data_IF_997310729437
#
_entry.id   IF_997310729437
#
_cell.length_a   1.000
_cell.length_b   1.000
_cell.length_c   1.000
_cell.angle_alpha   90.00
_cell.angle_beta   90.00
_cell.angle_gamma   90.00
#
_symmetry.space_group_name_H-M   'P 1'
#
loop_
_entity.id
_entity.type
_entity.pdbx_description
1 polymer ?
#
# COMPACT_ATOMS: atom_id res chain seq x y z
N UNK A 1 -32.61 32.55 -52.88
CA UNK A 1 -31.98 31.79 -51.15
C UNK A 1 -32.74 31.05 -50.65
N UNK A 2 -32.02 29.76 -50.18
CA UNK A 2 -32.42 29.19 -49.11
C UNK A 2 -32.46 29.91 -47.28
N UNK A 3 -33.20 30.47 -46.76
CA UNK A 3 -32.78 30.50 -45.35
C UNK A 3 -31.65 29.63 -44.69
N UNK A 4 -31.20 29.63 -44.11
CA UNK A 4 -30.54 28.68 -43.03
C UNK A 4 -31.19 29.31 -41.65
N UNK A 5 -31.89 28.10 -41.39
CA UNK A 5 -32.37 28.28 -39.58
C UNK A 5 -31.39 28.17 -38.87
N UNK A 6 -31.07 29.55 -38.13
CA UNK A 6 -29.92 29.74 -36.89
C UNK A 6 -31.34 29.84 -35.63
N UNK A 7 -30.07 28.50 -35.22
CA UNK A 7 -30.99 28.44 -33.67
C UNK A 7 -31.15 29.59 -33.02
N UNK A 8 -32.14 29.53 -31.94
CA UNK A 8 -33.19 30.90 -30.99
C UNK A 8 -32.40 30.28 -29.80
N UNK A 9 -32.36 31.57 -29.32
CA UNK A 9 -31.74 32.09 -27.84
C UNK A 9 -31.85 31.04 -26.84
N UNK A 10 -33.18 30.78 -26.86
CA UNK A 10 -34.22 29.90 -25.99
C UNK A 10 -33.67 28.39 -26.00
N UNK A 11 -33.39 28.04 -27.23
CA UNK A 11 -32.96 26.54 -27.62
C UNK A 11 -31.81 26.52 -27.27
N UNK A 12 -30.61 27.26 -27.52
CA UNK A 12 -29.60 27.28 -26.52
C UNK A 12 -29.34 27.58 -25.29
N UNK A 13 -30.20 28.36 -24.64
CA UNK A 13 -30.47 28.38 -22.95
C UNK A 13 -31.24 26.88 -22.49
N UNK A 14 -32.06 26.18 -22.67
CA UNK A 14 -32.40 25.18 -22.89
C UNK A 14 -31.65 23.56 -22.51
N UNK A 15 -30.83 23.56 -23.42
CA UNK A 15 -29.27 22.53 -23.94
C UNK A 15 -28.60 22.88 -23.10
N UNK A 16 -28.14 24.17 -22.36
CA UNK A 16 -26.76 24.40 -21.81
C UNK A 16 -27.55 23.90 -19.91
N UNK A 17 -28.84 24.58 -19.86
CA UNK A 17 -29.48 24.03 -18.58
C UNK A 17 -29.30 22.71 -18.58
N UNK A 18 -30.09 21.87 -19.48
CA UNK A 18 -29.77 20.12 -19.57
C UNK A 18 -28.71 19.62 -18.84
N UNK A 19 -27.72 20.21 -20.04
CA UNK A 19 -26.01 19.70 -20.05
C UNK A 19 -25.52 20.10 -18.64
N UNK A 20 -25.74 21.26 -17.82
CA UNK A 20 -24.92 21.30 -16.65
C UNK A 20 -25.86 20.43 -15.40
N UNK A 21 -27.53 19.56 -15.74
CA UNK A 21 -27.36 19.05 -14.58
C UNK A 21 -27.43 17.60 -15.02
N UNK A 22 -27.05 17.33 -16.35
CA UNK A 22 -26.30 15.87 -16.71
C UNK A 22 -25.33 15.71 -15.99
N UNK A 23 -24.39 16.52 -16.22
CA UNK A 23 -22.92 16.91 -15.44
C UNK A 23 -23.24 16.74 -13.64
N UNK A 24 -24.07 17.05 -13.56
CA UNK A 24 -23.79 16.81 -11.77
C UNK A 24 -24.40 15.62 -11.35
N UNK A 25 -25.06 15.10 -12.15
CA UNK A 25 -25.52 13.73 -11.72
C UNK A 25 -24.51 12.58 -12.33
N UNK A 26 -23.80 12.77 -13.42
CA UNK A 26 -22.34 11.92 -13.54
C UNK A 26 -21.44 11.65 -13.16
N UNK A 27 -21.01 13.01 -12.57
CA UNK A 27 -20.17 12.55 -11.36
C UNK A 27 -19.91 12.24 -10.03
N UNK A 28 -21.20 12.15 -9.94
CA UNK A 28 -21.43 10.75 -8.57
C UNK A 28 -22.03 9.28 -8.84
N UNK A 29 -22.45 9.58 -10.18
CA UNK A 29 -22.30 7.81 -10.86
C UNK A 29 -21.10 7.03 -11.04
N UNK A 30 -20.19 7.74 -11.58
CA UNK A 30 -18.62 7.13 -11.68
C UNK A 30 -17.72 7.13 -10.59
N UNK A 31 -17.60 7.41 -9.36
CA UNK A 31 -16.76 7.38 -8.42
C UNK A 31 -16.86 5.76 -7.79
N UNK A 32 -17.74 5.23 -7.83
CA UNK A 32 -18.44 3.92 -7.18
C UNK A 32 -16.85 2.76 -8.49
N UNK A 33 -17.40 2.94 -9.59
CA UNK A 33 -16.73 2.10 -10.61
C UNK A 33 -15.17 2.03 -10.16
N UNK A 34 -14.80 3.19 -10.73
CA UNK A 34 -13.39 3.86 -10.45
C UNK A 34 -12.71 2.79 -9.06
N UNK A 35 -13.33 3.64 -7.75
CA UNK A 35 -12.48 2.58 -6.73
C UNK A 35 -12.77 1.43 -6.57
N UNK A 36 -13.45 1.16 -7.64
CA UNK A 36 -13.42 -0.66 -8.10
C UNK A 36 -12.38 -1.15 -8.45
N UNK A 37 -12.21 -0.17 -9.88
CA UNK A 37 -10.84 -0.69 -11.00
C UNK A 37 -9.47 -0.24 -9.83
N UNK A 38 -9.41 0.48 -9.23
CA UNK A 38 -8.15 0.91 -7.99
C UNK A 38 -7.83 -0.28 -7.44
N UNK A 39 -9.22 -0.64 -6.61
CA UNK A 39 -8.93 -1.78 -5.64
C UNK A 39 -8.75 -3.26 -6.03
N UNK A 40 -9.17 -3.38 -7.55
CA UNK A 40 -8.91 -4.92 -8.07
C UNK A 40 -7.56 -4.54 -8.45
N UNK A 41 -6.59 -3.27 -8.66
CA UNK A 41 -5.56 -3.43 -9.15
C UNK A 41 -4.40 -4.06 -8.29
N UNK A 42 -4.71 -2.68 -7.12
CA UNK A 42 -4.30 -2.96 -5.65
C UNK A 42 -4.32 -4.52 -5.21
N UNK A 43 -5.17 -5.16 -5.24
CA UNK A 43 -5.56 -6.41 -4.98
C UNK A 43 -4.64 -7.60 -6.09
N UNK A 44 -4.50 -6.92 -7.04
CA UNK A 44 -3.00 -7.45 -8.29
C UNK A 44 -1.95 -7.50 -7.61
N UNK A 45 -2.00 -6.14 -7.95
CA UNK A 45 -0.24 -5.75 -6.85
C UNK A 45 0.42 -6.35 -6.08
N UNK A 46 -0.27 -6.23 -4.65
CA UNK A 46 0.28 -7.28 -3.35
C UNK A 46 -0.12 -8.76 -3.77
N UNK A 47 -0.50 -9.27 -4.65
CA UNK A 47 -0.39 -10.31 -5.07
C UNK A 47 0.70 -10.45 -6.13
N UNK A 48 1.15 -9.96 -6.86
CA UNK A 48 2.33 -10.03 -7.49
C UNK A 48 3.63 -9.81 -6.47
N UNK A 49 3.19 -9.20 -5.86
CA UNK A 49 4.75 -8.85 -4.43
C UNK A 49 4.72 -10.06 -3.65
N UNK A 50 3.24 -10.57 -3.36
CA UNK A 50 3.52 -11.91 -2.81
C UNK A 50 4.36 -13.05 -3.44
N UNK A 51 3.77 -13.63 -4.39
CA UNK A 51 4.52 -14.36 -5.21
C UNK A 51 6.30 -13.94 -5.81
N UNK A 52 6.81 -12.97 -5.94
CA UNK A 52 8.16 -12.62 -5.87
C UNK A 52 8.63 -12.40 -4.48
N UNK A 53 8.23 -12.58 -3.22
CA UNK A 53 8.96 -12.76 -2.12
C UNK A 53 8.67 -14.26 -1.79
N UNK A 54 8.07 -14.89 -2.31
CA UNK A 54 7.63 -16.49 -2.43
C UNK A 54 8.74 -17.39 -3.12
N UNK A 55 8.96 -16.54 -4.38
CA UNK A 55 10.35 -16.49 -5.08
C UNK A 55 11.70 -16.88 -4.73
N UNK A 56 11.56 -15.13 -3.89
CA UNK A 56 13.06 -14.87 -3.07
C UNK A 56 13.61 -15.74 -2.16
N UNK A 57 11.93 -15.88 -1.27
CA UNK A 57 11.93 -16.92 -0.14
C UNK A 57 12.68 -18.74 -0.20
N UNK A 58 12.01 -19.35 -1.76
CA UNK A 58 12.92 -20.43 -2.27
C UNK A 58 14.14 -20.28 -2.31
N UNK A 59 14.96 -19.39 -2.62
CA UNK A 59 16.67 -19.07 -2.91
C UNK A 59 17.26 -18.53 -1.78
N UNK A 60 16.39 -18.44 -0.86
CA UNK A 60 17.22 -17.62 0.10
C UNK A 60 17.14 -18.19 1.89
N UNK A 61 15.97 -19.22 1.81
CA UNK A 61 15.33 -19.63 2.79
C UNK A 61 14.89 -18.74 3.90
N UNK A 62 14.21 -17.73 3.24
CA UNK A 62 13.46 -16.66 4.51
C UNK A 62 13.43 -15.14 2.99
N UNK A 63 12.24 -14.71 3.85
CA UNK A 63 11.91 -13.36 3.03
C UNK A 63 12.86 -12.53 3.53
N UNK A 64 12.46 -11.31 2.65
CA UNK A 64 13.88 -10.25 2.29
C UNK A 64 13.52 -9.45 3.90
N UNK A 65 14.27 -8.72 4.05
CA UNK A 65 14.30 -7.66 5.60
C UNK A 65 13.56 -6.52 5.48
N UNK A 66 12.99 -6.01 3.85
CA UNK A 66 12.80 -5.17 4.42
C UNK A 66 12.43 -4.83 2.54
N UNK A 67 11.23 -4.11 2.03
CA UNK A 67 10.81 -3.88 0.69
C UNK A 67 11.66 -2.60 0.27
N UNK A 68 12.23 -2.31 -1.34
CA UNK A 68 12.36 -0.81 -1.52
C UNK A 68 11.26 0.17 -2.00
N UNK A 69 11.14 1.39 -2.15
CA UNK A 69 10.56 1.94 -2.35
C UNK A 69 10.01 1.67 -4.07
N UNK A 70 8.76 1.78 -4.03
CA UNK A 70 8.32 1.85 -5.49
C UNK A 70 8.61 3.13 -6.70
N UNK A 71 9.23 4.13 -5.56
CA UNK A 71 9.52 4.93 -6.51
C UNK A 71 11.32 5.28 -7.05
N UNK A 72 11.48 3.95 -6.86
CA UNK A 72 13.09 3.58 -7.16
C UNK A 72 12.80 2.84 -8.14
N UNK A 73 13.64 2.91 -9.45
CA UNK A 73 14.00 2.80 -10.94
C UNK A 73 14.37 1.51 -10.76
N UNK A 74 14.21 0.76 -9.90
CA UNK A 74 14.38 -0.79 -10.23
C UNK A 74 13.70 -1.58 -8.56
N UNK A 75 13.34 -2.86 -8.66
CA UNK A 75 13.05 -3.62 -7.18
C UNK A 75 14.02 -4.19 -6.15
N UNK A 76 15.13 -3.27 -6.31
CA UNK A 76 16.48 -3.57 -5.41
C UNK A 76 16.22 -5.23 -5.13
N UNK A 77 16.48 -6.11 -3.83
CA UNK A 77 16.63 -7.08 -3.24
C UNK A 77 15.34 -7.67 -4.11
N UNK A 78 14.64 -7.77 -4.73
CA UNK A 78 13.58 -8.26 -5.59
C UNK A 78 13.69 -8.13 -6.98
N UNK A 79 15.15 -7.41 -7.72
CA UNK A 79 14.95 -7.30 -8.95
C UNK A 79 14.65 -8.18 -9.64
N UNK A 80 15.64 -10.22 -9.54
CA UNK A 80 15.52 -11.46 -9.70
C UNK A 80 14.00 -11.27 -9.97
N UNK A 81 13.07 -11.16 -9.32
CA UNK A 81 11.90 -11.75 -9.08
C UNK A 81 11.05 -11.19 -9.37
N UNK A 82 10.76 -9.64 -9.58
CA UNK A 82 10.05 -8.78 -10.43
C UNK A 82 10.55 -7.26 -10.44
N UNK A 83 9.87 -6.48 -11.64
CA UNK A 83 10.79 -5.87 -12.15
C UNK A 83 11.15 -4.77 -11.56
N UNK A 84 9.81 -4.10 -10.86
CA UNK A 84 9.74 -2.80 -9.93
C UNK A 84 8.48 -3.11 -9.01
N UNK A 85 8.72 -2.75 -8.01
CA UNK A 85 7.83 -2.80 -7.49
C UNK A 85 6.50 -1.78 -7.41
N UNK A 86 5.18 -2.27 -7.54
CA UNK A 86 4.18 -2.11 -7.97
C UNK A 86 3.50 -0.93 -6.52
N UNK A 87 2.58 0.28 -6.99
CA UNK A 87 2.69 0.93 -5.87
C UNK A 87 1.17 1.54 -6.22
N UNK A 88 0.41 2.16 -4.97
CA UNK A 88 -0.78 2.50 -5.24
C UNK A 88 -1.48 3.14 -6.35
N UNK A 89 -2.69 2.91 -7.67
CA UNK A 89 -2.75 3.58 -8.58
C UNK A 89 -3.20 4.81 -8.83
N UNK A 90 -4.03 5.43 -7.33
CA UNK A 90 -4.66 6.27 -7.17
C UNK A 90 -3.44 7.24 -6.32
N UNK A 91 -3.48 6.83 -5.02
CA UNK A 91 -2.55 7.59 -4.19
C UNK A 91 -0.83 7.83 -4.54
N UNK A 92 -0.50 6.83 -5.42
CA UNK A 92 1.04 7.05 -5.62
C UNK A 92 1.95 6.94 -4.61
N UNK A 93 1.25 5.57 -3.22
CA UNK A 93 2.11 5.31 -2.24
C UNK A 93 2.50 4.00 -2.12
N UNK A 94 3.35 3.81 -1.61
CA UNK A 94 3.95 2.23 -1.64
C UNK A 94 2.96 1.54 -0.70
N UNK A 95 3.02 0.28 -0.75
CA UNK A 95 2.02 -0.65 0.27
C UNK A 95 2.97 -1.05 1.19
N UNK A 96 2.48 -1.29 2.77
CA UNK A 96 3.11 -1.79 3.87
C UNK A 96 3.58 -3.20 3.71
N UNK A 97 4.83 -3.40 3.99
CA UNK A 97 5.50 -4.46 3.93
C UNK A 97 6.12 -4.71 5.55
N UNK A 98 5.57 -5.66 6.11
CA UNK A 98 6.05 -5.98 7.58
C UNK A 98 6.14 -7.62 7.69
N UNK A 99 7.54 -8.01 7.62
CA UNK A 99 8.26 -8.94 7.48
C UNK A 99 8.14 -9.56 9.15
N UNK A 100 8.31 -11.16 9.42
CA UNK A 100 8.88 -11.27 10.82
C UNK A 100 9.24 -10.78 11.35
N UNK A 101 9.37 -9.98 12.82
CA UNK A 101 10.05 -9.07 13.39
C UNK A 101 11.30 -9.98 14.25
N UNK A 102 10.81 -11.12 14.62
CA UNK A 102 11.33 -11.74 15.37
C UNK A 102 12.85 -12.56 15.55
N UNK A 103 12.89 -12.82 14.24
CA UNK A 103 13.85 -13.46 13.42
C UNK A 103 14.68 -12.62 12.47
N UNK A 104 15.97 -12.13 12.37
CA UNK A 104 16.91 -12.31 10.89
C UNK A 104 16.64 -12.27 10.19
N UNK A 105 16.46 -13.91 9.64
CA UNK A 105 15.66 -14.46 8.60
C UNK A 105 14.11 -15.00 8.93
N UNK A 106 13.11 -13.78 7.85
CA UNK A 106 12.34 -13.78 7.95
C UNK A 106 11.57 -15.31 7.54
N UNK A 107 10.57 -15.31 8.37
CA UNK A 107 9.87 -16.89 8.05
C UNK A 107 8.16 -16.50 7.46
N UNK A 108 7.87 -15.54 7.55
CA UNK A 108 6.71 -15.08 6.82
C UNK A 108 6.58 -13.37 6.69
N UNK A 109 5.86 -12.99 6.08
CA UNK A 109 5.52 -11.46 5.53
C UNK A 109 4.17 -11.10 5.68
N UNK A 110 3.89 -9.82 6.20
CA UNK A 110 2.24 -9.22 5.20
C UNK A 110 2.72 -8.00 4.60
N UNK A 111 1.65 -7.68 3.83
CA UNK A 111 1.71 -6.89 2.79
C UNK A 111 0.12 -6.52 3.17
N UNK A 112 0.15 -4.84 3.89
CA UNK A 112 -1.00 -4.01 4.03
C UNK A 112 -1.34 -3.31 2.46
N UNK A 113 -2.41 -2.87 2.59
CA UNK A 113 -3.07 -1.66 1.81
C UNK A 113 -4.63 -1.08 2.17
N UNK A 114 -5.14 0.14 1.77
CA UNK A 114 -6.49 0.47 2.10
C UNK A 114 -7.34 0.21 0.62
N UNK A 115 -8.34 -0.52 0.98
CA UNK A 115 -9.49 -0.35 -0.43
C UNK A 115 -10.40 0.65 -0.14
N UNK A 116 -10.24 1.21 -1.12
CA UNK A 116 -11.45 2.68 -1.44
C UNK A 116 -13.15 2.16 -1.22
N UNK A 117 -13.31 1.31 -1.97
CA UNK A 117 -14.39 0.72 -1.87
C UNK A 117 -14.47 -0.28 -0.43
N UNK A 118 -14.69 0.26 0.98
CA UNK A 118 -15.15 -0.21 1.84
C UNK A 118 -16.32 -0.62 1.96
N UNK A 119 -17.59 -1.30 1.24
CA UNK A 119 -18.04 -2.21 0.25
C UNK A 119 -17.94 -4.02 0.02
N UNK A 120 -16.30 -3.94 -0.07
CA UNK A 120 -15.78 -4.82 -0.99
C UNK A 120 -16.27 -6.13 0.05
N UNK A 121 -16.66 -7.06 -0.17
CA UNK A 121 -16.99 -8.31 0.89
C UNK A 121 -15.39 -8.49 1.35
N UNK A 122 -14.66 -8.48 0.89
CA UNK A 122 -13.22 -9.26 0.81
C UNK A 122 -12.66 -8.94 2.20
N UNK A 123 -13.05 -7.84 2.58
CA UNK A 123 -12.72 -6.94 3.95
C UNK A 123 -13.27 -7.31 5.10
N UNK A 124 -14.72 -8.04 4.40
CA UNK A 124 -15.02 -8.60 6.10
C UNK A 124 -15.00 -10.15 5.72
N UNK A 125 -14.42 -11.09 5.37
CA UNK A 125 -14.32 -12.11 4.77
C UNK A 125 -13.15 -12.07 6.04
N UNK A 126 -11.68 -11.87 5.75
CA UNK A 126 -10.44 -11.24 5.91
C UNK A 126 -10.76 -10.64 7.82
N UNK A 127 -11.89 -10.08 8.19
CA UNK A 127 -11.92 -9.59 9.53
C UNK A 127 -11.34 -8.60 9.66
N UNK A 128 -11.50 -7.16 8.49
CA UNK A 128 -10.43 -6.43 8.78
C UNK A 128 -11.56 -5.03 8.20
N UNK A 129 -13.13 -5.23 8.90
CA UNK A 129 -13.60 -4.01 8.91
C UNK A 129 -13.64 -2.90 9.90
N UNK A 130 -12.65 -3.21 11.10
CA UNK A 130 -12.55 -2.68 12.13
C UNK A 130 -11.35 -2.08 12.15
N UNK A 131 -10.54 -1.98 11.17
CA UNK A 131 -8.83 -2.06 10.85
C UNK A 131 -8.34 -3.43 11.05
N UNK A 132 -7.10 -3.15 10.57
CA UNK A 132 -6.00 -4.43 10.75
C UNK A 132 -4.47 -3.71 10.65
N UNK A 133 -3.46 -4.63 11.31
CA UNK A 133 -2.24 -4.53 11.12
C UNK A 133 -1.10 -5.10 11.83
N UNK A 134 0.28 -4.34 11.98
CA UNK A 134 1.50 -5.26 12.42
C UNK A 134 0.74 -4.70 14.08
N UNK A 135 0.41 -3.67 14.23
CA UNK A 135 0.40 -3.37 15.81
C UNK A 135 -0.84 -2.65 16.06
N UNK A 136 -0.58 -1.94 16.86
CA UNK A 136 -2.47 -1.04 17.40
C UNK A 136 -2.00 0.06 16.68
N UNK A 137 -1.71 0.35 15.20
CA UNK A 137 -1.89 1.03 14.00
C UNK A 137 -2.85 0.67 13.58
N UNK A 138 -4.28 0.18 13.62
CA UNK A 138 -5.43 -0.66 12.63
C UNK A 138 -5.63 0.35 11.44
N UNK A 139 -4.55 0.58 10.56
CA UNK A 139 -4.59 1.62 9.80
C UNK A 139 -4.75 0.67 8.78
N UNK A 140 -5.48 -0.49 8.31
CA UNK A 140 -5.65 -0.89 6.95
C UNK A 140 -6.58 -1.84 6.54
N UNK A 141 -7.55 -1.69 5.80
CA UNK A 141 -8.81 -2.92 5.81
C UNK A 141 -8.53 -3.71 4.91
N UNK A 142 -7.35 -4.46 4.32
CA UNK A 142 -7.04 -5.53 3.32
C UNK A 142 -5.63 -5.79 3.89
N UNK A 143 -5.73 -6.60 3.62
CA UNK A 143 -3.95 -7.49 3.87
C UNK A 143 -3.70 -8.61 2.58
N UNK A 144 -2.54 -9.29 1.99
CA UNK A 144 -2.20 -10.10 1.80
C UNK A 144 -1.17 -11.15 2.41
N UNK A 145 -0.77 -12.22 2.44
CA UNK A 145 0.49 -13.04 3.84
C UNK A 145 0.91 -13.51 2.34
N UNK A 146 2.22 -14.05 3.20
CA UNK A 146 2.96 -15.58 2.40
C UNK A 146 3.10 -16.53 3.71
N UNK A 147 3.19 -17.81 2.81
CA UNK A 147 2.06 -19.01 3.73
C UNK A 147 3.33 -18.59 4.96
N UNK A 148 2.77 -19.50 6.03
CA UNK A 148 2.99 -19.70 7.96
C UNK A 148 3.12 -18.86 8.27
N UNK A 149 2.21 -17.62 7.62
CA UNK A 149 2.18 -16.25 8.30
C UNK A 149 1.10 -16.14 9.53
N UNK A 150 1.18 -15.92 10.82
CA UNK A 150 -0.26 -15.79 11.65
C UNK A 150 -1.17 -14.63 11.00
N UNK A 151 -2.02 -15.10 11.66
CA UNK A 151 -3.35 -13.67 11.25
C UNK A 151 -3.03 -12.28 11.95
N UNK A 152 -2.77 -11.66 10.80
CA UNK A 152 -2.78 -9.97 11.49
C UNK A 152 -3.52 -9.96 12.65
N UNK A 153 -3.02 -8.71 13.99
CA UNK A 153 -3.90 -8.20 14.46
C UNK A 153 -5.00 -7.21 14.08
N UNK A 154 -6.35 -7.86 14.55
CA UNK A 154 -7.90 -7.28 14.15
C UNK A 154 -8.11 -6.19 15.32
N UNK A 155 -8.19 -4.97 15.08
CA UNK A 155 -9.09 -4.43 15.93
C UNK A 155 -10.32 -4.66 15.98
N UNK A 156 -10.37 -4.68 17.68
CA UNK A 156 -11.40 -5.33 18.80
C UNK A 156 -11.25 -6.47 19.25
N UNK A 157 -10.10 -7.23 18.75
CA UNK A 157 -9.80 -8.68 19.49
C UNK A 157 -9.47 -8.72 21.13
N UNK A 158 -9.99 -9.39 21.63
CA UNK A 158 -9.82 -9.52 23.05
C UNK A 158 -8.41 -9.45 23.92
N UNK A 159 -7.76 -9.41 22.78
CA UNK A 159 -6.10 -9.98 23.15
C UNK A 159 -5.65 -9.21 22.07
N UNK A 160 -5.45 -7.91 22.58
CA UNK A 160 -4.63 -7.35 21.93
C UNK A 160 -3.33 -7.16 23.09
N UNK A 161 -2.18 -7.66 22.33
CA UNK A 161 -0.34 -8.17 23.35
C UNK A 161 -0.52 -5.94 23.43
N UNK A 162 0.04 -6.21 24.97
CA UNK A 162 0.07 -5.21 25.34
C UNK A 162 1.83 -4.84 25.13
N UNK A 163 2.10 -3.84 23.74
CA UNK A 163 2.61 -3.36 23.66
C UNK A 163 3.93 -4.44 22.53
N UNK A 164 3.38 -4.31 21.28
CA UNK A 164 4.04 -4.42 20.21
C UNK A 164 4.32 -2.95 19.52
N UNK A 165 4.83 -1.52 20.50
CA UNK A 165 5.29 -0.59 19.47
C UNK A 165 5.87 -1.58 18.33
N UNK A 166 5.22 -1.28 17.24
CA UNK A 166 5.49 -1.75 15.77
C UNK A 166 6.31 -0.21 15.45
N UNK A 167 7.46 -0.06 16.07
CA UNK A 167 8.51 1.05 15.88
C UNK A 167 8.85 0.47 14.62
N UNK A 168 8.91 1.31 13.62
CA UNK A 168 9.47 1.39 12.29
C UNK A 168 11.13 2.51 12.45
N UNK A 169 11.87 1.56 12.00
CA UNK A 169 13.53 2.32 11.61
C UNK A 169 14.07 2.86 10.37
N UNK A 170 14.58 3.47 10.08
CA UNK A 170 15.42 4.00 8.90
C UNK A 170 16.88 3.82 9.12
N UNK A 171 17.71 3.58 7.95
CA UNK A 171 19.10 4.46 7.94
C UNK A 171 19.19 5.83 7.62
N UNK A 172 19.47 5.95 8.33
CA UNK A 172 20.40 7.52 7.67
C UNK A 172 21.42 7.66 7.76
N UNK A 173 22.25 8.51 6.71
CA UNK A 173 23.76 7.95 6.90
C UNK A 173 24.76 7.16 7.74
N UNK A 174 23.93 5.64 7.25
CA UNK A 174 24.97 4.92 7.75
C UNK A 174 24.15 4.42 9.25
N UNK A 175 23.41 5.00 9.74
CA UNK A 175 22.88 4.82 11.30
C UNK A 175 21.46 4.29 11.12
N UNK A 176 21.23 3.53 11.76
CA UNK A 176 19.89 3.35 12.14
C UNK A 176 19.09 3.81 13.36
N UNK A 177 18.20 4.74 12.80
CA UNK A 177 17.26 5.95 13.72
C UNK A 177 15.85 5.58 13.68
N UNK A 178 15.32 5.74 14.85
CA UNK A 178 13.33 5.47 14.68
C UNK A 178 13.04 6.08 14.20
N UNK A 179 12.04 6.24 13.10
CA UNK A 179 11.11 6.59 12.35
C UNK A 179 9.20 6.67 12.73
N UNK A 180 9.21 7.89 12.11
CA UNK A 180 7.13 7.91 12.66
C UNK A 180 6.69 7.13 11.50
N UNK A 181 5.68 7.27 12.11
CA UNK A 181 4.13 6.54 11.01
C UNK A 181 3.56 7.60 10.63
N UNK A 182 2.55 7.89 9.22
CA UNK A 182 1.87 8.71 8.69
C UNK A 182 0.35 8.89 9.60
N UNK A 183 0.47 10.32 10.21
CA UNK A 183 -1.54 9.86 11.07
C UNK A 183 -2.00 9.19 10.26
N UNK A 184 -2.28 9.51 8.76
CA UNK A 184 -3.44 9.60 7.30
C UNK A 184 -3.36 8.32 7.03
N UNK A 185 -2.52 7.61 6.20
CA UNK A 185 -2.03 6.47 5.71
C UNK A 185 -1.60 5.31 6.41
N UNK A 186 -0.96 5.61 8.02
CA UNK A 186 -0.44 4.71 8.63
C UNK A 186 0.54 3.99 8.10
N UNK A 187 1.12 4.71 7.08
CA UNK A 187 2.71 4.15 6.42
C UNK A 187 3.50 4.48 7.32
N UNK A 188 4.83 4.23 7.39
CA UNK A 188 6.27 4.47 7.82
C UNK A 188 6.59 5.67 6.76
N UNK A 189 7.02 6.66 7.26
CA UNK A 189 7.11 7.71 6.59
C UNK A 189 8.19 7.88 5.95
N UNK A 190 9.19 6.64 5.39
CA UNK A 190 10.13 6.81 4.55
C UNK A 190 10.29 5.47 4.31
N UNK A 191 10.93 4.94 2.67
CA UNK A 191 11.38 3.86 2.45
C UNK A 191 12.65 3.44 2.20
N UNK A 192 13.51 2.41 1.80
CA UNK A 192 12.73 1.33 2.97
C UNK A 192 12.98 1.08 4.54
N UNK A 193 12.79 0.93 5.22
CA UNK A 193 12.07 1.06 6.88
C UNK A 193 12.39 -0.73 7.01
N UNK A 194 12.54 -0.48 8.61
CA UNK A 194 13.18 -1.44 9.13
C UNK A 194 12.05 -2.20 10.15
N UNK A 195 11.67 -2.80 10.73
CA UNK A 195 11.17 -3.71 11.69
C UNK A 195 11.94 -3.87 13.10
N UNK A 196 13.13 -3.85 13.22
CA UNK A 196 14.37 -4.15 13.91
C UNK A 196 14.90 -2.55 14.39
N UNK A 197 15.35 -2.60 15.53
CA UNK A 197 16.21 -1.20 15.97
C UNK A 197 17.09 -1.29 16.01
N UNK A 198 17.98 -2.24 15.16
CA UNK A 198 19.63 -2.20 14.30
C UNK A 198 19.21 -2.43 13.13
N UNK A 199 17.92 -2.11 12.60
CA UNK A 199 17.78 -1.84 10.99
C UNK A 199 18.60 -3.48 10.35
N UNK A 200 18.69 -4.85 11.20
CA UNK A 200 19.34 -5.68 10.67
C UNK A 200 20.97 -5.93 10.11
N UNK A 201 21.36 -4.60 10.91
CA UNK A 201 22.87 -4.43 10.50
C UNK A 201 23.05 -3.28 9.40
N UNK A 202 21.90 -3.56 8.66
CA UNK A 202 22.14 -3.22 6.75
C UNK A 202 22.48 -1.94 6.86
N UNK A 203 22.51 -1.19 7.34
CA UNK A 203 22.88 0.66 7.55
C UNK A 203 24.12 1.17 7.16
N UNK A 204 24.97 -0.28 7.26
CA UNK A 204 26.72 0.03 7.30
C UNK A 204 27.05 -0.94 6.22
N UNK A 205 26.40 -1.05 5.03
CA UNK A 205 27.26 -1.60 3.57
C UNK A 205 28.01 -0.39 3.35
N UNK A 206 29.48 -0.94 3.28
CA UNK A 206 30.27 0.21 2.40
C UNK A 206 30.25 0.02 0.61
N UNK A 207 28.74 -0.56 0.32
CA UNK A 207 28.91 -0.59 -1.07
C UNK A 207 28.02 1.05 -1.73
N UNK A 208 27.55 1.80 -0.65
CA UNK A 208 26.78 2.72 -0.84
C UNK A 208 25.38 2.82 0.00
N UNK A 209 24.76 3.03 0.81
CA UNK A 209 23.06 2.76 1.12
C UNK A 209 22.40 2.43 0.78
N UNK A 210 22.49 1.47 -0.18
CA UNK A 210 20.85 0.63 -0.87
C UNK A 210 19.79 1.24 -0.59
N UNK A 211 20.07 1.45 0.84
CA UNK A 211 18.96 1.10 2.07
C UNK A 211 18.95 2.54 3.33
N UNK A 212 18.94 3.21 2.18
CA UNK A 212 19.14 4.66 3.05
C UNK A 212 17.06 5.47 2.72
N UNK A 213 16.91 5.58 3.77
CA UNK A 213 15.09 5.98 4.02
C UNK A 213 15.12 7.05 3.31
N UNK A 214 14.24 6.87 2.22
CA UNK A 214 14.10 8.33 0.82
C UNK A 214 12.53 8.54 1.93
N UNK A 215 11.95 9.65 1.92
CA UNK A 215 10.95 10.60 2.23
C UNK A 215 9.84 10.14 1.00
N UNK A 216 9.00 9.61 1.11
CA UNK A 216 7.87 9.51 0.43
C UNK A 216 7.45 11.19 -0.79
#
# INVERSE_FOLDING_TARGET
MKRKSAFTLIELLVVVAFLSLMVLVAIFAFKGPLFKGYDARRKSDLNRIKIALEEYEKDHNCYPPYLPSCKGSDAGILKSYIPIIPYDPHTKTDYLYYPDPTSTCAKWAWLFTNLEYTGDPKITEIGCQNGCGPNQAYGFNYYVTTPGAPDPFKSGSANVPPDVSGNYYGCFSGVCQPIGVNSDTHLPVCQPNFTSSDCRNLCQDESGPINECNSY
#
